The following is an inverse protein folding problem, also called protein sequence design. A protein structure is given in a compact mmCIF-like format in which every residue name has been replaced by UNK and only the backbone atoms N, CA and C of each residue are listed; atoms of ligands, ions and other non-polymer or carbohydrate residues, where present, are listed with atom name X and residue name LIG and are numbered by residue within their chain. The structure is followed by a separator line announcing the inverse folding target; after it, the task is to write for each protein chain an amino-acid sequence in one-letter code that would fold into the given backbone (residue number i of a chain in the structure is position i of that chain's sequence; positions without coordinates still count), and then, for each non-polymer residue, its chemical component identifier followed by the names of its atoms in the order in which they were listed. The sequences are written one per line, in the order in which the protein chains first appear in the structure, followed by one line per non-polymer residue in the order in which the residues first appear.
data_IF_478697322607
#
_entry.id   IF_478697322607
#
_cell.length_a   1.000
_cell.length_b   1.000
_cell.length_c   1.000
_cell.angle_alpha   90.00
_cell.angle_beta   90.00
_cell.angle_gamma   90.00
#
_symmetry.space_group_name_H-M   'P 1'
#
loop_
_entity.id
_entity.type
_entity.pdbx_description
1 polymer ?
#
# COMPACT_ATOMS: atom_id res chain seq x y z
N UNK A 1 9.47 -19.99 -23.45
CA UNK A 1 8.22 -18.76 -24.19
C UNK A 1 7.12 -19.39 -24.02
N UNK A 2 7.03 -20.88 -24.59
CA UNK A 2 5.76 -21.99 -24.48
C UNK A 2 5.31 -22.23 -22.80
N UNK A 3 6.14 -22.32 -21.35
CA UNK A 3 6.00 -22.24 -20.39
C UNK A 3 5.30 -21.24 -19.64
N UNK A 4 6.27 -19.86 -19.81
CA UNK A 4 5.65 -18.61 -19.60
C UNK A 4 4.21 -18.24 -20.44
N UNK A 5 3.49 -18.43 -21.69
CA UNK A 5 2.49 -18.40 -22.05
C UNK A 5 1.79 -19.30 -21.17
N UNK A 6 1.87 -20.12 -20.86
CA UNK A 6 1.15 -21.74 -20.18
C UNK A 6 0.88 -20.95 -18.92
N UNK A 7 1.73 -20.20 -18.11
CA UNK A 7 1.50 -20.17 -17.15
C UNK A 7 0.61 -18.63 -16.49
N UNK A 8 0.84 -18.05 -17.73
CA UNK A 8 -0.21 -16.49 -17.91
C UNK A 8 -1.41 -17.02 -18.00
N UNK A 9 -1.54 -17.97 -19.45
CA UNK A 9 -2.78 -18.47 -19.23
C UNK A 9 -3.54 -19.28 -17.89
N UNK A 10 -2.87 -19.99 -17.33
CA UNK A 10 -3.09 -20.46 -15.95
C UNK A 10 -3.57 -19.52 -15.42
N UNK A 11 -2.70 -18.55 -14.75
CA UNK A 11 -3.26 -17.30 -14.09
C UNK A 11 -4.16 -16.40 -14.72
N UNK A 12 -4.76 -16.21 -16.09
CA UNK A 12 -6.01 -16.32 -16.37
C UNK A 12 -6.92 -16.68 -16.00
N UNK A 13 -6.91 -17.85 -16.22
CA UNK A 13 -8.35 -19.11 -16.15
C UNK A 13 -8.07 -18.86 -14.05
N UNK A 14 -7.48 -19.17 -13.75
CA UNK A 14 -7.13 -19.12 -11.69
C UNK A 14 -8.01 -17.45 -11.10
N UNK A 15 -7.82 -16.46 -12.05
CA UNK A 15 -8.45 -15.35 -12.15
C UNK A 15 -9.94 -15.47 -12.00
N UNK A 16 -10.50 -15.71 -13.39
CA UNK A 16 -11.77 -16.00 -13.69
C UNK A 16 -12.06 -17.36 -12.92
N UNK A 17 -12.11 -17.86 -12.27
CA UNK A 17 -12.23 -19.09 -10.91
C UNK A 17 -12.46 -18.46 -9.79
N UNK A 18 -12.02 -17.26 -9.20
CA UNK A 18 -11.51 -16.68 -8.43
C UNK A 18 -10.75 -17.37 -7.48
N UNK A 19 -9.71 -18.44 -8.00
CA UNK A 19 -8.80 -18.86 -7.34
C UNK A 19 -7.63 -18.61 -7.57
N UNK A 20 -7.10 -17.46 -6.30
CA UNK A 20 -6.28 -16.09 -6.40
C UNK A 20 -5.10 -16.95 -5.81
N UNK A 21 -5.12 -18.03 -4.86
CA UNK A 21 -4.36 -18.91 -4.62
C UNK A 21 -3.23 -19.17 -5.79
N UNK A 22 -4.04 -20.57 -6.94
CA UNK A 22 -3.56 -21.01 -7.83
C UNK A 22 -3.13 -19.92 -8.94
N UNK A 23 -3.10 -19.15 -8.96
CA UNK A 23 -3.12 -17.67 -10.03
C UNK A 23 -1.89 -17.35 -9.08
N UNK A 24 -1.17 -17.17 -8.00
CA UNK A 24 -0.21 -16.58 -7.17
C UNK A 24 0.82 -17.69 -7.59
N UNK A 25 0.69 -18.97 -7.70
CA UNK A 25 1.85 -19.58 -7.58
C UNK A 25 2.26 -19.82 -9.18
N UNK A 26 0.87 -19.62 -10.06
CA UNK A 26 1.54 -19.71 -11.34
C UNK A 26 2.44 -18.19 -11.93
N UNK A 27 1.65 -17.61 -11.19
CA UNK A 27 2.77 -15.85 -11.56
C UNK A 27 4.24 -15.98 -10.86
N UNK A 28 3.96 -16.33 -9.76
CA UNK A 28 5.69 -16.78 -8.96
C UNK A 28 6.39 -17.64 -9.77
N UNK A 29 6.24 -18.56 -11.09
CA UNK A 29 6.88 -19.69 -12.06
C UNK A 29 7.30 -18.72 -12.60
N UNK A 30 6.36 -17.55 -13.45
CA UNK A 30 6.67 -16.59 -14.39
C UNK A 30 7.66 -15.72 -14.01
N UNK A 31 7.92 -15.26 -12.38
CA UNK A 31 8.85 -14.40 -11.80
C UNK A 31 9.86 -14.90 -11.41
N UNK A 32 9.69 -16.54 -11.24
CA UNK A 32 10.99 -16.90 -11.31
C UNK A 32 12.04 -16.93 -12.42
N UNK A 33 11.81 -16.77 -13.46
CA UNK A 33 12.35 -17.11 -14.86
C UNK A 33 13.29 -15.89 -14.94
N UNK A 34 13.87 -14.72 -14.17
CA UNK A 34 13.97 -13.73 -14.15
C UNK A 34 14.60 -12.55 -15.15
N UNK A 35 13.26 -12.90 -15.66
CA UNK A 35 12.79 -11.82 -16.99
C UNK A 35 12.05 -10.73 -16.80
N UNK A 36 12.37 -9.50 -17.28
CA UNK A 36 11.32 -8.16 -17.03
C UNK A 36 9.68 -8.40 -17.02
N UNK A 37 9.68 -8.81 -16.14
CA UNK A 37 7.39 -8.82 -16.86
C UNK A 37 7.03 -8.27 -17.47
N UNK A 38 5.88 -7.87 -17.67
CA UNK A 38 4.77 -7.84 -19.09
C UNK A 38 4.49 -6.66 -18.01
N UNK A 39 3.56 -5.55 -18.36
CA UNK A 39 2.42 -5.05 -17.98
C UNK A 39 1.13 -5.60 -17.56
N UNK A 40 1.29 -6.82 -17.88
CA UNK A 40 0.12 -7.55 -18.14
C UNK A 40 0.31 -8.52 -16.77
N UNK A 41 1.33 -9.18 -16.74
CA UNK A 41 1.79 -10.56 -15.71
C UNK A 41 1.87 -9.31 -14.58
N UNK A 42 2.39 -8.09 -14.88
CA UNK A 42 2.71 -7.24 -13.52
C UNK A 42 1.41 -6.52 -12.68
N UNK A 43 0.23 -6.83 -13.61
CA UNK A 43 -1.38 -6.28 -12.89
C UNK A 43 -1.75 -7.82 -12.45
N UNK A 44 -1.64 -8.89 -13.56
CA UNK A 44 -2.07 -9.94 -12.69
C UNK A 44 -1.16 -10.44 -11.60
N UNK A 45 -0.19 -10.00 -11.29
CA UNK A 45 0.61 -10.79 -10.19
C UNK A 45 -0.05 -9.84 -8.75
N UNK A 46 -0.49 -8.47 -9.29
CA UNK A 46 -0.59 -7.35 -8.49
C UNK A 46 -2.16 -8.22 -7.82
N UNK A 47 -3.09 -8.52 -8.72
CA UNK A 47 -4.56 -8.68 -8.26
C UNK A 47 -4.72 -9.85 -7.22
N UNK A 48 -3.60 -10.68 -7.75
CA UNK A 48 -3.65 -12.62 -6.90
C UNK A 48 -3.28 -12.53 -5.98
N UNK A 49 -2.19 -11.40 -5.50
CA UNK A 49 -1.72 -11.32 -3.70
C UNK A 49 -2.29 -10.21 -3.15
N UNK A 50 -2.99 -9.25 -4.19
CA UNK A 50 -3.95 -8.37 -3.64
C UNK A 50 -5.16 -8.91 -2.99
N UNK A 51 -5.67 -10.00 -4.01
CA UNK A 51 -6.86 -10.73 -3.54
C UNK A 51 -6.77 -11.89 -2.23
N UNK A 52 -5.49 -12.67 -2.22
CA UNK A 52 -5.36 -13.05 -1.50
C UNK A 52 -4.78 -12.71 0.41
N UNK A 53 -4.26 -11.46 -0.05
CA UNK A 53 -4.08 -11.01 1.50
C UNK A 53 -5.57 -10.41 1.81
N UNK A 54 -6.28 -9.67 1.26
CA UNK A 54 -7.07 -9.01 1.26
C UNK A 54 -8.08 -10.00 2.38
N UNK A 55 -8.95 -10.77 2.20
CA UNK A 55 -8.83 -11.98 3.02
C UNK A 55 -8.98 -12.31 4.22
N UNK A 56 -7.93 -12.38 4.35
CA UNK A 56 -7.10 -13.07 5.70
C UNK A 56 -6.88 -11.08 6.31
N UNK A 57 -6.62 -10.22 6.13
CA UNK A 57 -6.41 -8.90 6.34
C UNK A 57 -8.42 -8.67 6.84
N UNK A 58 -8.98 -9.04 6.26
CA UNK A 58 -10.56 -8.60 6.84
C UNK A 58 -10.97 -9.48 7.84
N UNK A 59 -10.18 -11.46 7.30
CA UNK A 59 -10.39 -12.18 8.95
C UNK A 59 -9.63 -11.37 9.93
N UNK A 60 -8.32 -10.98 9.80
CA UNK A 60 -7.83 -10.44 11.17
C UNK A 60 -8.44 -9.27 11.43
N UNK A 61 -8.97 -8.34 11.03
CA UNK A 61 -9.56 -7.19 11.64
C UNK A 61 -10.89 -7.73 12.33
N UNK A 62 -11.71 -8.49 11.60
CA UNK A 62 -12.84 -9.27 12.64
C UNK A 62 -12.52 -9.89 14.01
N UNK A 63 -11.83 -10.71 13.71
CA UNK A 63 -10.75 -11.28 14.84
C UNK A 63 -10.32 -10.10 15.95
N UNK A 64 -9.87 -9.02 15.65
CA UNK A 64 -9.40 -7.89 16.80
C UNK A 64 -10.70 -7.39 17.43
N UNK A 65 -11.92 -6.85 16.29
CA UNK A 65 -13.00 -6.49 17.49
C UNK A 65 -13.57 -6.97 18.18
N UNK A 66 -13.63 -8.87 17.90
CA UNK A 66 -14.41 -9.79 18.46
C UNK A 66 -13.53 -10.14 19.97
N UNK A 67 -12.32 -9.94 19.85
CA UNK A 67 -11.36 -10.54 20.86
C UNK A 67 -11.87 -8.64 21.70
N UNK A 68 -11.91 -7.61 21.70
CA UNK A 68 -12.02 -6.49 22.40
C UNK A 68 -13.28 -6.06 23.00
N UNK A 69 -14.28 -7.17 22.16
CA UNK A 69 -15.66 -7.19 22.91
C UNK A 69 -15.94 -8.22 23.80
N UNK A 70 -15.01 -9.35 23.53
CA UNK A 70 -14.94 -10.24 25.04
C UNK A 70 -14.14 -9.74 25.87
N UNK A 71 -13.24 -9.39 25.67
CA UNK A 71 -12.06 -8.41 26.65
C UNK A 71 -13.12 -7.50 27.69
N UNK A 72 -14.28 -6.68 26.95
CA UNK A 72 -14.96 -5.70 27.75
C UNK A 72 -16.20 -6.28 28.02
N UNK A 73 -16.44 -7.47 27.76
CA UNK A 73 -17.53 -8.65 28.93
C UNK A 73 -17.11 -9.28 29.87
N UNK A 74 -15.32 -9.03 30.16
CA UNK A 74 -14.80 -10.29 30.87
C UNK A 74 -14.76 -11.58 30.74
N UNK A 75 -15.28 -11.95 29.57
CA UNK A 75 -14.79 -13.47 29.06
C UNK A 75 -13.26 -13.43 29.23
N UNK A 76 -12.69 -13.79 29.97
CA UNK A 76 -10.87 -13.95 29.31
C UNK A 76 -10.86 -15.18 28.92
N UNK A 77 -11.77 -16.46 29.00
CA UNK A 77 -11.06 -17.65 28.50
C UNK A 77 -11.76 -17.40 26.93
N UNK A 78 -12.92 -16.66 26.38
CA UNK A 78 -13.41 -16.20 24.93
C UNK A 78 -12.15 -15.40 24.53
N UNK A 79 -11.53 -14.79 25.27
CA UNK A 79 -10.92 -13.46 24.90
C UNK A 79 -9.23 -14.51 23.94
N UNK A 80 -9.09 -15.29 24.90
CA UNK A 80 -7.89 -16.15 24.74
C UNK A 80 -7.66 -17.15 23.69
N UNK A 81 -9.15 -18.07 23.41
CA UNK A 81 -9.56 -18.76 22.26
C UNK A 81 -8.95 -18.10 20.82
N UNK A 82 -9.91 -16.60 20.78
CA UNK A 82 -9.95 -15.79 19.83
C UNK A 82 -8.67 -15.44 19.87
N UNK A 83 -7.73 -15.04 20.86
CA UNK A 83 -6.49 -14.58 20.38
C UNK A 83 -5.22 -15.90 20.47
N UNK A 84 -6.00 -16.71 20.22
CA UNK A 84 -4.56 -17.95 19.76
C UNK A 84 -5.50 -18.51 18.23
N UNK A 85 -6.94 -17.86 17.85
CA UNK A 85 -6.97 -18.29 16.55
C UNK A 85 -6.39 -16.94 15.79
N UNK A 86 -6.69 -15.48 16.25
CA UNK A 86 -5.98 -14.63 15.45
C UNK A 86 -4.70 -14.57 15.02
N UNK A 87 -3.43 -15.50 16.18
CA UNK A 87 -2.09 -15.98 15.60
C UNK A 87 -2.28 -16.57 14.66
N UNK A 88 -2.91 -17.66 14.56
CA UNK A 88 -2.99 -18.76 13.21
C UNK A 88 -3.23 -17.65 11.47
N UNK A 89 -3.82 -16.86 12.35
CA UNK A 89 -4.07 -15.46 11.01
C UNK A 89 -3.26 -15.23 10.40
N UNK A 90 -1.91 -14.22 11.86
CA UNK A 90 -1.14 -13.65 11.67
C UNK A 90 0.25 -14.54 10.47
N UNK A 91 0.18 -15.58 11.49
CA UNK A 91 0.94 -16.22 10.69
C UNK A 91 0.76 -16.32 9.24
N UNK A 92 -0.22 -16.90 9.05
CA UNK A 92 -0.59 -16.94 7.61
C UNK A 92 -0.71 -15.49 6.67
N UNK A 93 -0.70 -14.41 7.05
CA UNK A 93 -0.69 -12.95 6.67
C UNK A 93 0.98 -12.98 6.39
N UNK A 94 1.63 -13.65 7.35
CA UNK A 94 3.11 -13.25 7.58
C UNK A 94 3.25 -13.93 6.47
N UNK A 95 3.07 -15.04 6.38
CA UNK A 95 4.16 -16.13 5.16
C UNK A 95 3.43 -15.51 3.81
N UNK A 96 2.34 -15.01 3.31
CA UNK A 96 2.02 -14.29 2.02
C UNK A 96 2.60 -13.35 2.13
N UNK A 97 2.99 -12.09 2.97
CA UNK A 97 3.62 -10.94 2.98
C UNK A 97 5.28 -11.49 2.52
N UNK A 98 5.58 -12.14 3.49
CA UNK A 98 7.22 -12.91 3.27
C UNK A 98 7.35 -13.57 1.73
N UNK A 99 6.56 -14.47 1.68
CA UNK A 99 6.64 -14.44 0.10
C UNK A 99 6.87 -13.84 -1.10
N UNK A 100 5.48 -12.40 -1.21
CA UNK A 100 5.86 -11.46 -1.87
C UNK A 100 7.04 -11.20 -2.03
N UNK A 101 7.16 -10.72 -1.02
CA UNK A 101 8.30 -9.64 -0.80
C UNK A 101 10.25 -10.66 -0.89
N UNK A 102 9.81 -11.39 -0.86
CA UNK A 102 11.16 -12.49 -1.59
C UNK A 102 11.28 -12.93 -3.04
N UNK A 103 9.95 -12.62 -3.79
CA UNK A 103 9.82 -12.79 -5.39
C UNK A 103 10.61 -11.35 -5.73
N UNK A 104 9.57 -10.20 -5.25
CA UNK A 104 9.92 -9.55 -5.35
C UNK A 104 11.91 -8.89 -5.26
N UNK A 105 12.29 -8.92 -3.95
CA UNK A 105 13.20 -8.78 -3.62
C UNK A 105 14.48 -9.36 -4.45
N UNK A 106 14.52 -10.99 -5.13
CA UNK A 106 15.27 -12.21 -5.28
C UNK A 106 15.32 -11.89 -7.22
N UNK A 107 14.16 -11.58 -7.69
CA UNK A 107 13.54 -12.17 -8.79
C UNK A 107 13.26 -10.94 -9.99
N UNK A 108 12.30 -10.39 -8.97
CA UNK A 108 11.36 -9.16 -10.28
C UNK A 108 12.41 -7.65 -10.15
N UNK A 109 12.57 -7.48 -8.82
CA UNK A 109 13.77 -6.59 -9.03
C UNK A 109 14.99 -6.48 -9.77
N UNK A 110 15.82 -7.54 -9.36
CA UNK A 110 17.22 -7.30 -10.30
C UNK A 110 16.47 -7.49 -11.67
N UNK A 111 15.40 -8.22 -12.36
CA UNK A 111 15.09 -7.95 -13.85
C UNK A 111 14.50 -6.79 -13.99
N UNK A 112 14.47 -5.76 -13.44
CA UNK A 112 13.07 -4.72 -14.24
C UNK A 112 14.13 -3.93 -14.61
N UNK A 113 14.19 -3.15 -15.32
CA UNK A 113 14.70 -2.11 -16.46
C UNK A 113 13.93 -0.92 -16.37
N UNK A 114 12.55 -1.17 -16.87
CA UNK A 114 11.83 -0.11 -16.80
C UNK A 114 11.58 0.85 -15.27
N UNK A 115 11.64 2.38 -15.48
CA UNK A 115 11.11 3.06 -14.76
C UNK A 115 9.63 2.78 -14.05
N UNK A 116 8.77 2.35 -15.06
CA UNK A 116 7.75 2.21 -14.36
C UNK A 116 7.42 0.47 -13.48
N UNK A 117 8.01 -0.28 -13.83
CA UNK A 117 7.96 -1.48 -13.64
C UNK A 117 8.70 -1.09 -11.76
N UNK A 118 9.99 -0.46 -12.22
CA UNK A 118 10.65 -0.41 -10.45
C UNK A 118 9.62 0.61 -9.34
N UNK A 119 9.28 1.72 -10.20
CA UNK A 119 8.39 2.53 -8.76
C UNK A 119 7.14 1.10 -8.31
N UNK A 120 6.61 0.18 -9.58
CA UNK A 120 5.35 -0.69 -9.29
C UNK A 120 5.88 -1.14 -8.17
N UNK A 121 6.59 -2.44 -8.33
CA UNK A 121 7.28 -3.59 -7.52
C UNK A 121 8.20 -3.00 -6.36
N UNK A 122 8.63 -1.35 -5.82
CA UNK A 122 9.17 -0.94 -4.75
C UNK A 122 7.66 -0.49 -4.01
N UNK A 123 6.84 -0.07 -4.42
CA UNK A 123 5.20 0.43 -4.20
C UNK A 123 4.53 -1.14 -3.57
N UNK A 124 4.25 -1.88 -4.29
CA UNK A 124 4.50 -2.98 -3.56
C UNK A 124 5.03 -3.48 -2.49
N UNK A 125 6.20 -3.48 -2.85
CA UNK A 125 7.59 -3.76 -1.38
C UNK A 125 6.77 -3.25 -0.34
N UNK A 126 6.84 -1.61 -0.70
CA UNK A 126 6.09 -1.12 0.35
C UNK A 126 4.91 -1.61 1.02
N UNK A 127 3.72 -1.36 0.13
CA UNK A 127 2.16 -1.88 0.63
C UNK A 127 2.78 -3.20 1.64
N UNK A 128 3.58 -4.28 1.36
CA UNK A 128 3.45 -5.19 1.80
C UNK A 128 4.41 -5.64 3.31
N UNK A 129 5.27 -4.93 3.49
CA UNK A 129 5.73 -4.37 4.78
C UNK A 129 4.75 -3.39 5.90
N UNK A 130 3.58 -2.30 4.99
CA UNK A 130 3.23 -2.01 5.95
C UNK A 130 1.93 -3.11 6.65
N UNK A 131 1.67 -3.62 5.62
CA UNK A 131 0.62 -4.87 6.07
C UNK A 131 0.99 -5.62 6.94
N UNK A 132 2.72 -5.92 7.13
CA UNK A 132 3.58 -6.68 8.09
C UNK A 132 3.44 -5.83 9.43
N UNK A 133 3.91 -4.34 9.32
CA UNK A 133 3.70 -3.20 10.27
C UNK A 133 2.33 -3.55 11.12
N UNK A 134 1.10 -3.22 10.54
CA UNK A 134 -0.62 -3.63 11.04
C UNK A 134 -0.63 -4.43 12.14
N UNK A 135 0.07 -5.98 11.84
CA UNK A 135 -0.33 -6.58 12.83
C UNK A 135 0.85 -7.01 14.27
N UNK A 136 2.63 -6.68 13.54
CA UNK A 136 3.27 -6.82 13.82
C UNK A 136 3.27 -5.76 15.27
N UNK A 137 4.51 -6.38 16.49
CA UNK A 137 4.34 -5.44 17.91
C UNK A 137 6.05 -5.46 17.89
N UNK A 138 6.22 -4.77 18.66
CA UNK A 138 7.47 -4.62 19.31
C UNK A 138 8.78 -3.79 18.23
N UNK A 139 10.22 -4.93 18.14
CA UNK A 139 10.92 -4.55 16.94
C UNK A 139 10.39 -5.06 15.84
N UNK A 140 9.97 -6.07 15.76
CA UNK A 140 9.74 -6.71 13.97
C UNK A 140 8.78 -5.61 13.47
N UNK A 141 7.69 -5.02 14.20
CA UNK A 141 6.53 -3.90 13.90
C UNK A 141 7.37 -2.54 13.36
N UNK A 142 8.56 -2.09 13.72
CA UNK A 142 10.01 -0.98 13.56
C UNK A 142 10.32 -1.72 12.33
N UNK A 143 11.19 -2.89 12.36
CA UNK A 143 11.60 -2.94 11.07
C UNK A 143 11.00 -3.45 10.09
N UNK A 144 9.36 -3.70 10.08
CA UNK A 144 8.76 -3.56 8.72
C UNK A 144 8.15 -1.92 8.82
N UNK A 145 8.40 -1.04 9.50
CA UNK A 145 8.01 0.03 9.23
C UNK A 145 9.17 0.85 8.63
N UNK A 146 10.13 0.56 9.38
CA UNK A 146 11.48 1.32 8.64
C UNK A 146 11.54 0.61 7.13
N UNK A 147 11.28 -0.31 6.84
CA UNK A 147 11.32 -1.34 5.73
C UNK A 147 10.39 -0.40 4.61
N UNK A 148 9.31 -0.78 4.51
CA UNK A 148 8.22 0.01 4.29
C UNK A 148 8.91 1.33 3.86
N UNK A 149 8.42 1.92 4.80
CA UNK A 149 8.90 3.45 4.42
C UNK A 149 10.34 3.79 3.46
N UNK A 150 11.49 2.59 3.29
CA UNK A 150 12.71 3.00 2.64
C UNK A 150 12.01 2.09 0.82
N UNK A 151 11.32 1.14 0.92
CA UNK A 151 10.84 0.99 -0.43
C UNK A 151 9.71 2.45 -0.42
N UNK A 152 8.73 2.75 0.32
CA UNK A 152 8.18 4.08 -0.82
C UNK A 152 9.00 5.42 -1.01
N UNK A 153 10.04 5.40 -0.22
CA UNK A 153 11.00 6.58 -0.79
C UNK A 153 11.61 5.78 -1.76
N UNK A 154 12.39 5.22 -1.82
CA UNK A 154 13.21 4.47 -3.17
C UNK A 154 12.04 4.73 -4.09
N UNK A 155 10.67 3.98 -4.22
CA UNK A 155 9.82 4.42 -5.01
C UNK A 155 9.41 5.73 -6.04
N UNK A 156 9.12 6.96 -4.65
CA UNK A 156 8.78 8.10 -5.01
C UNK A 156 10.14 8.99 -5.67
N UNK A 157 11.53 8.53 -5.47
CA UNK A 157 12.45 8.83 -6.14
C UNK A 157 12.60 8.75 -7.73
N UNK A 158 12.41 7.52 -7.53
CA UNK A 158 12.41 6.90 -9.34
C UNK A 158 11.03 7.59 -10.00
N UNK A 159 10.20 7.31 -9.30
CA UNK A 159 8.53 8.00 -10.19
C UNK A 159 8.53 9.44 -10.23
N UNK A 160 8.72 10.41 -9.36
CA UNK A 160 9.81 11.73 -9.96
C UNK A 160 10.19 12.13 -11.03
N UNK A 161 11.21 10.65 -11.03
CA UNK A 161 11.89 11.35 -12.27
C UNK A 161 11.47 10.64 -13.70
N UNK A 162 10.87 9.32 -13.88
CA UNK A 162 10.31 8.70 -15.13
C UNK A 162 8.94 8.60 -15.18
N UNK A 163 8.13 9.31 -14.18
CA UNK A 163 6.46 9.09 -14.72
C UNK A 163 5.72 10.60 -14.07
N UNK A 164 5.03 10.80 -15.03
CA UNK A 164 4.39 12.32 -15.20
C UNK A 164 3.42 12.24 -13.58
N UNK A 165 3.34 13.78 -12.63
CA UNK A 165 2.22 13.39 -11.89
C UNK A 165 0.80 13.35 -12.45
N UNK A 166 0.70 12.78 -12.97
CA UNK A 166 -1.11 12.22 -13.47
C UNK A 166 -0.84 10.71 -13.76
N UNK A 167 0.25 10.22 -13.72
CA UNK A 167 -0.33 8.87 -13.77
C UNK A 167 -0.13 8.14 -12.39
N UNK A 168 -1.08 7.06 -13.16
CA UNK A 168 -1.47 6.09 -11.86
C UNK A 168 -0.82 5.54 -11.17
N UNK A 169 0.30 5.10 -11.71
CA UNK A 169 1.08 4.16 -10.43
C UNK A 169 1.79 5.51 -9.56
N UNK A 170 2.16 6.48 -9.92
CA UNK A 170 2.54 7.56 -9.14
C UNK A 170 1.22 7.85 -8.45
N UNK A 171 0.77 8.67 -8.82
CA UNK A 171 -0.75 8.63 -7.42
C UNK A 171 -0.90 7.51 -6.91
N UNK A 172 -1.11 6.87 -7.02
CA UNK A 172 -1.13 5.22 -6.56
C UNK A 172 0.00 4.75 -5.14
N UNK A 173 1.13 5.04 -5.63
CA UNK A 173 1.89 5.30 -4.39
C UNK A 173 1.82 6.34 -3.59
N UNK A 174 1.53 7.94 -4.06
CA UNK A 174 1.24 8.78 -3.28
C UNK A 174 0.04 8.74 -2.06
N UNK A 175 -0.68 8.06 -2.18
CA UNK A 175 -2.05 7.68 -1.84
C UNK A 175 -1.08 6.40 -0.74
N UNK A 176 -0.80 5.02 -1.35
CA UNK A 176 -0.73 4.60 -0.24
C UNK A 176 0.79 4.39 0.84
N UNK A 177 1.24 5.41 0.44
CA UNK A 177 2.32 6.26 1.33
C UNK A 177 1.94 7.10 2.20
N UNK A 178 0.94 8.11 2.17
CA UNK A 178 0.09 8.99 2.84
C UNK A 178 -0.54 8.16 3.89
N UNK A 179 -0.94 7.16 2.76
CA UNK A 179 -2.12 5.65 4.71
C UNK A 179 -0.98 5.73 5.06
N UNK A 180 0.49 5.40 5.31
CA UNK A 180 1.37 5.09 5.73
C UNK A 180 1.66 5.84 6.96
N UNK A 181 2.10 6.88 6.21
CA UNK A 181 2.35 8.12 7.27
C UNK A 181 1.22 8.09 8.44
N UNK A 182 -0.13 7.72 7.83
CA UNK A 182 -1.27 8.09 8.57
C UNK A 182 -1.33 7.31 9.90
N UNK A 183 -1.46 5.53 9.50
CA UNK A 183 -2.07 4.25 10.27
C UNK A 183 -0.51 3.85 10.91
N UNK A 184 0.73 3.96 10.73
CA UNK A 184 1.74 3.13 10.62
C UNK A 184 2.64 3.90 11.73
N UNK A 185 2.61 5.20 10.78
CA UNK A 185 4.10 6.27 11.58
C UNK A 185 3.38 7.27 12.31
N UNK A 186 1.53 7.30 12.47
CA UNK A 186 1.05 8.32 13.46
C UNK A 186 1.61 9.91 12.87
N UNK A 187 1.36 9.96 11.49
CA UNK A 187 2.21 11.43 11.21
C UNK A 187 1.27 11.77 10.55
N UNK A 188 0.04 12.63 10.97
CA UNK A 188 -1.25 13.20 10.30
C UNK A 188 -0.87 14.32 9.60
N UNK A 189 0.08 14.70 9.53
CA UNK A 189 0.43 15.97 9.13
C UNK A 189 1.39 15.88 7.80
N UNK A 190 2.27 15.19 7.98
CA UNK A 190 3.05 14.51 6.63
C UNK A 190 2.10 13.67 5.86
N UNK A 191 0.98 12.70 6.32
CA UNK A 191 -0.15 12.10 5.50
C UNK A 191 -0.97 12.94 4.11
N UNK A 192 -1.23 14.40 5.14
CA UNK A 192 -1.38 15.25 4.36
C UNK A 192 -1.16 16.23 3.53
N UNK A 193 -0.08 16.27 4.07
CA UNK A 193 0.98 17.48 3.29
C UNK A 193 1.46 16.00 1.81
N UNK A 194 1.80 15.03 1.78
CA UNK A 194 2.19 14.31 1.03
C UNK A 194 1.02 14.10 -0.04
N UNK A 195 -0.23 13.80 0.25
CA UNK A 195 -1.60 13.77 -0.31
C UNK A 195 -1.90 15.03 -0.89
N UNK A 196 -1.67 16.18 0.12
CA UNK A 196 -2.40 17.55 -1.21
C UNK A 196 -1.01 17.87 -2.01
N UNK A 197 0.20 17.32 -1.64
CA UNK A 197 1.29 17.98 -3.08
C UNK A 197 0.97 16.60 -4.22
N UNK A 198 1.23 15.30 -3.97
CA UNK A 198 0.26 14.76 -5.05
C UNK A 198 -0.88 15.75 -6.03
N UNK A 199 -1.51 16.22 -5.22
CA UNK A 199 -2.94 16.55 -5.80
C UNK A 199 -2.56 17.79 -6.24
N UNK A 200 -2.12 18.62 -5.88
CA UNK A 200 -1.56 20.44 -6.32
C UNK A 200 -0.47 20.43 -7.34
N UNK A 201 0.53 18.75 -7.53
CA UNK A 201 0.89 18.23 -9.11
C UNK A 201 0.36 17.91 -10.19
N UNK A 202 -0.75 17.38 -10.13
CA UNK A 202 -1.16 16.74 -10.88
C UNK A 202 -2.33 17.84 -11.33
N UNK A 203 -3.41 18.50 -11.07
CA UNK A 203 -3.92 19.66 -11.58
C UNK A 203 -3.92 20.39 -12.49
N UNK A 204 -2.38 20.95 -12.57
CA UNK A 204 -1.90 21.80 -13.72
C UNK A 204 -2.18 20.82 -15.06
N UNK A 205 -1.60 19.42 -14.94
CA UNK A 205 -1.58 18.44 -16.56
C UNK A 205 -3.35 17.60 -16.35
N UNK A 206 -4.02 17.92 -15.35
CA UNK A 206 -5.90 17.66 -15.45
C UNK A 206 -6.14 18.88 -16.49
N UNK A 207 -5.45 20.32 -16.00
CA UNK A 207 -6.47 21.11 -16.91
C UNK A 207 -5.76 21.51 -18.31
N UNK A 208 -4.55 20.89 -18.37
CA UNK A 208 -4.35 20.94 -19.96
C UNK A 208 -4.55 19.83 -21.11
N UNK A 209 -5.50 18.50 -20.35
CA UNK A 209 -5.87 17.19 -20.80
C UNK A 209 -7.03 17.45 -21.07
N UNK A 210 -7.86 18.30 -22.42
CA UNK A 210 -9.53 18.64 -22.55
C UNK A 210 -10.13 17.50 -22.33
N UNK A 211 -10.26 16.15 -22.37
CA UNK A 211 -11.26 15.22 -22.40
C UNK A 211 -10.68 14.03 -22.24
N UNK A 212 -9.50 13.25 -22.45
CA UNK A 212 -9.12 11.77 -22.34
C UNK A 212 -8.38 11.79 -21.34
N UNK A 213 -8.90 11.61 -19.97
CA UNK A 213 -8.50 11.63 -18.74
C UNK A 213 -8.14 10.23 -17.91
N UNK A 214 -7.49 9.53 -18.09
CA UNK A 214 -6.91 8.35 -17.31
C UNK A 214 -8.34 7.89 -16.35
N UNK A 215 -9.48 7.15 -16.46
CA UNK A 215 -10.08 6.83 -15.41
C UNK A 215 -9.84 6.28 -14.26
N UNK A 216 -8.37 5.57 -14.12
CA UNK A 216 -7.74 4.91 -12.92
C UNK A 216 -6.58 6.55 -12.11
N UNK A 217 -6.51 7.10 -13.12
CA UNK A 217 -5.92 8.41 -12.55
C UNK A 217 -7.06 9.20 -11.59
N UNK A 218 -8.18 9.62 -12.18
CA UNK A 218 -9.49 9.94 -11.55
C UNK A 218 -9.90 9.22 -10.15
N UNK A 219 -10.34 8.61 -10.24
CA UNK A 219 -10.19 7.61 -9.04
C UNK A 219 -9.64 7.98 -8.11
N UNK A 220 -8.24 7.74 -8.46
CA UNK A 220 -7.06 7.50 -7.55
C UNK A 220 -6.83 9.04 -6.77
N UNK A 221 -6.94 10.34 -7.39
CA UNK A 221 -6.95 11.43 -6.79
C UNK A 221 -8.56 11.45 -6.18
N UNK A 222 -9.59 11.26 -6.46
CA UNK A 222 -11.16 11.26 -5.54
C UNK A 222 -10.52 10.52 -4.46
N UNK A 223 -10.13 9.09 -4.18
CA UNK A 223 -9.27 8.56 -3.21
C UNK A 223 -8.33 9.20 -2.17
N UNK A 224 -7.92 9.91 -3.13
CA UNK A 224 -6.56 10.93 -2.13
C UNK A 224 -7.67 12.22 -1.29
N UNK A 225 -8.72 12.53 -2.21
CA UNK A 225 -9.38 14.17 -1.63
C UNK A 225 -10.47 13.26 -0.18
N UNK A 226 -10.65 11.88 -0.86
CA UNK A 226 -11.56 11.42 0.25
C UNK A 226 -10.64 11.30 1.53
N UNK A 227 -9.41 10.85 1.56
CA UNK A 227 -8.69 10.59 2.99
C UNK A 227 -8.30 11.96 3.69
N UNK A 228 -7.76 12.70 2.89
CA UNK A 228 -7.56 14.72 3.03
C UNK A 228 -9.05 14.91 3.72
N UNK A 229 -10.05 14.73 3.28
CA UNK A 229 -11.55 14.87 4.04
C UNK A 229 -11.41 14.61 5.41
N UNK A 230 -11.15 12.92 5.51
CA UNK A 230 -11.16 12.20 6.57
C UNK A 230 -10.54 12.71 7.52
N UNK A 231 -8.86 13.01 6.89
CA UNK A 231 -7.64 13.11 8.55
C UNK A 231 -7.82 14.58 8.53
N UNK A 232 -8.15 15.72 7.73
CA UNK A 232 -8.04 17.03 8.37
C UNK A 232 -9.60 18.02 9.08
N UNK A 233 -10.40 16.46 9.07
CA UNK A 233 -11.60 16.72 10.11
C UNK A 233 -10.80 15.86 11.61
N UNK A 234 -10.04 15.08 11.30
CA UNK A 234 -9.51 14.61 12.62
C UNK A 234 -8.33 15.89 13.59
N UNK A 235 -8.26 16.84 12.79
CA UNK A 235 -7.05 17.46 13.03
C UNK A 235 -7.98 19.14 14.03
N UNK A 236 -7.36 18.93 15.26
CA UNK A 236 -8.00 19.96 16.33
C UNK A 236 -8.02 21.42 15.68
N UNK A 237 -9.29 21.86 15.32
CA UNK A 237 -9.09 23.71 14.94
C UNK A 237 -8.43 24.15 15.91
N UNK A 238 -7.21 24.49 15.59
CA UNK A 238 -6.53 25.15 16.41
C UNK A 238 -4.78 25.51 16.40
N UNK A 239 -4.63 26.73 15.61
CA UNK A 239 -2.99 26.95 15.09
C UNK A 239 -3.01 28.24 14.39
N UNK A 240 -4.19 29.43 14.97
CA UNK A 240 -3.79 30.28 14.79
C UNK A 240 -3.01 31.13 14.87
N UNK A 241 -1.96 31.36 13.33
CA UNK A 241 -1.26 32.51 13.65
C UNK A 241 -0.82 33.48 15.00
N UNK A 242 0.41 33.07 15.20
CA UNK A 242 1.00 34.35 16.11
C UNK A 242 1.41 34.83 15.21
N UNK A 243 0.01 36.40 15.74
CA UNK A 243 0.15 37.53 15.58
C UNK A 243 1.20 38.40 16.21
N UNK A 244 1.80 39.35 15.77
CA UNK A 244 2.68 39.90 15.79
C UNK A 244 1.81 41.13 16.99
N UNK A 245 2.07 41.26 18.25
CA UNK A 245 2.04 41.84 19.12
C UNK A 245 3.16 42.83 19.51
N UNK A 246 4.04 43.62 18.14
CA UNK A 246 4.55 44.69 18.39
C UNK A 246 4.04 45.61 18.76
N UNK A 247 3.58 45.96 19.91
CA UNK A 247 3.22 47.44 20.73
C UNK A 247 4.13 48.29 22.04
N UNK A 248 4.45 48.86 21.48
CA UNK A 248 5.36 49.97 22.25
C UNK A 248 4.85 49.98 23.86
N UNK A 249 5.56 50.40 24.73
CA UNK A 249 5.92 51.62 25.58
C UNK A 249 6.71 50.87 26.34
N UNK A 250 7.73 51.52 27.17
CA UNK A 250 8.62 52.66 27.50
C UNK A 250 9.69 52.53 27.36
N UNK A 251 10.81 53.54 27.27
CA UNK A 251 11.06 54.97 27.46
C UNK A 251 11.55 55.85 25.94
#
# INVERSE_FOLDING_TARGET
MEERERQVFMAKLAEQAERYGEMVESLKKIARMDIELTPEERNLLSVGYKNVIGERRASWRILCSLEQKEEVKGSEQNARRIREYKKKVENELSRICNDILSVIAIHILPSSAAGESIVFFYKMKGDYYRYLAEFKTGNERRDAADQSLKSYQAATSTAMTDLPPIHPIRLGLALNFSVFYYEIMNSSERACHLAKQAFDEAIPEINSLREDFDKDSTLILQLLKDNLTLWTSDLPEGGEQSRDTSTNMEE
#
